data_IF_452589799149
#
_entry.id   IF_452589799149
#
_cell.length_a   1.000
_cell.length_b   1.000
_cell.length_c   1.000
_cell.angle_alpha   90.00
_cell.angle_beta   90.00
_cell.angle_gamma   90.00
#
_symmetry.space_group_name_H-M   'P 1'
#
loop_
_entity.id
_entity.type
_entity.pdbx_description
1 polymer ?
#
# COMPACT_ATOMS: atom_id res chain seq x y z
N UNK A 1 -2.84 -5.51 1.32
CA UNK A 1 -3.03 -4.20 1.49
C UNK A 1 -3.97 -3.62 2.43
N UNK A 2 -3.46 -2.62 3.06
CA UNK A 2 -4.44 -2.16 4.16
C UNK A 2 -5.06 -0.61 3.74
N UNK A 3 -6.55 -0.98 4.20
CA UNK A 3 -7.40 -0.04 4.79
C UNK A 3 -7.31 1.02 5.56
N UNK A 4 -7.66 2.11 5.44
CA UNK A 4 -7.67 2.75 6.80
C UNK A 4 -9.28 2.78 7.54
N UNK A 5 -9.21 3.03 8.35
CA UNK A 5 -10.15 2.23 9.59
C UNK A 5 -11.04 3.44 9.85
N UNK A 6 -12.07 3.46 9.87
CA UNK A 6 -13.66 4.47 9.77
C UNK A 6 -14.18 4.75 8.94
N UNK A 7 -13.95 3.65 7.69
CA UNK A 7 -14.93 3.62 6.55
C UNK A 7 -15.61 2.66 6.56
N UNK A 8 -16.72 2.52 6.12
CA UNK A 8 -18.02 1.76 6.05
C UNK A 8 -18.79 1.60 4.63
N UNK A 9 -18.29 0.60 3.84
CA UNK A 9 -19.08 0.54 2.16
C UNK A 9 -20.72 0.48 2.47
N UNK A 10 -21.72 1.01 2.13
CA UNK A 10 -22.96 0.73 2.31
C UNK A 10 -23.52 1.05 0.49
N UNK A 11 -24.68 0.07 0.27
CA UNK A 11 -25.54 0.57 -0.90
C UNK A 11 -26.77 1.12 -0.32
N UNK A 12 -26.81 2.54 -0.96
CA UNK A 12 -27.99 2.86 -0.79
C UNK A 12 -28.81 3.13 -2.00
N UNK A 13 -29.81 2.52 -2.34
CA UNK A 13 -30.69 2.52 -3.25
C UNK A 13 -30.01 1.98 -5.00
N UNK A 14 -29.04 0.97 -4.52
CA UNK A 14 -28.04 0.27 -5.14
C UNK A 14 -26.29 0.81 -5.70
N UNK A 15 -26.24 2.06 -5.29
CA UNK A 15 -25.75 3.17 -5.10
C UNK A 15 -23.95 2.76 -4.58
N UNK A 16 -23.06 2.33 -4.47
CA UNK A 16 -22.43 2.11 -3.17
C UNK A 16 -21.14 3.62 -2.94
N UNK A 17 -21.33 3.66 -1.56
CA UNK A 17 -20.95 4.88 -0.96
C UNK A 17 -19.92 4.25 0.41
N UNK A 18 -18.84 4.85 0.92
CA UNK A 18 -17.78 4.82 1.65
C UNK A 18 -17.95 5.96 2.87
N UNK A 19 -18.91 5.50 3.86
CA UNK A 19 -19.31 5.92 5.20
C UNK A 19 -18.41 6.60 5.93
N UNK A 20 -17.85 7.96 6.23
CA UNK A 20 -16.81 7.97 7.60
C UNK A 20 -17.72 7.42 9.19
N UNK A 21 -17.01 6.98 9.57
CA UNK A 21 -17.90 6.45 10.90
C UNK A 21 -16.71 6.91 12.27
N UNK A 22 -17.33 6.92 13.34
CA UNK A 22 -16.43 7.39 14.66
C UNK A 22 -15.70 9.02 14.17
N UNK A 23 -14.67 8.94 14.82
CA UNK A 23 -13.76 10.33 14.38
C UNK A 23 -13.74 10.85 13.05
N UNK A 24 -13.22 9.49 12.22
CA UNK A 24 -13.19 9.98 10.39
C UNK A 24 -14.61 10.74 10.19
N UNK A 25 -15.95 11.11 10.62
CA UNK A 25 -16.87 12.27 10.62
C UNK A 25 -16.70 13.95 11.00
N UNK A 26 -15.36 13.95 11.82
CA UNK A 26 -15.06 15.07 11.59
C UNK A 26 -14.09 15.49 11.07
N UNK A 27 -13.41 14.96 10.24
CA UNK A 27 -12.11 14.74 9.48
C UNK A 27 -12.88 14.93 7.75
N UNK A 28 -13.87 14.04 7.33
CA UNK A 28 -14.62 13.81 6.34
C UNK A 28 -16.02 14.32 6.69
N UNK A 29 -16.11 15.29 6.15
CA UNK A 29 -17.66 15.51 6.07
C UNK A 29 -18.59 15.04 5.12
N UNK A 30 -18.08 14.36 3.98
CA UNK A 30 -19.08 14.03 2.93
C UNK A 30 -18.78 12.25 2.49
N UNK A 31 -19.65 11.68 2.26
CA UNK A 31 -19.79 10.56 1.81
C UNK A 31 -19.09 10.70 0.75
N UNK A 32 -18.31 9.53 0.29
CA UNK A 32 -17.48 9.56 -1.17
C UNK A 32 -18.83 8.04 -1.96
N UNK A 33 -19.09 8.82 -3.37
CA UNK A 33 -20.08 7.77 -4.07
C UNK A 33 -18.97 6.87 -4.71
N UNK A 34 -19.22 5.83 -5.05
CA UNK A 34 -18.27 4.63 -5.47
C UNK A 34 -18.95 4.49 -6.90
N UNK A 35 -18.45 3.79 -8.07
CA UNK A 35 -18.32 3.01 -8.54
C UNK A 35 -18.51 1.16 -8.60
N UNK A 36 -19.08 1.10 -9.46
CA UNK A 36 -18.68 -0.68 -9.54
C UNK A 36 -17.13 -0.90 -9.06
N UNK A 37 -16.60 -0.76 -9.82
CA UNK A 37 -15.15 -1.10 -9.81
C UNK A 37 -14.29 -0.98 -8.33
N UNK A 38 -15.07 0.89 -8.19
CA UNK A 38 -14.00 1.04 -6.80
C UNK A 38 -14.56 0.42 -5.71
N UNK A 39 -15.79 -0.11 -5.71
CA UNK A 39 -16.98 -0.53 -4.52
C UNK A 39 -16.02 -1.82 -4.49
N UNK A 40 -16.17 -2.95 -5.97
CA UNK A 40 -15.15 -4.50 -5.51
C UNK A 40 -14.19 -4.39 -5.10
N UNK A 41 -13.12 -3.06 -5.69
CA UNK A 41 -11.89 -2.76 -5.17
C UNK A 41 -11.48 -2.81 -3.78
N UNK A 42 -12.12 -2.03 -3.07
CA UNK A 42 -12.86 -1.50 -1.46
C UNK A 42 -13.19 -2.75 -0.75
N UNK A 43 -13.63 -4.06 -1.25
CA UNK A 43 -14.23 -4.96 -0.68
C UNK A 43 -12.84 -6.08 -0.85
N UNK A 44 -12.20 -5.87 -2.27
CA UNK A 44 -11.24 -7.45 -1.80
C UNK A 44 -9.82 -6.61 -1.58
N UNK A 45 -9.41 -5.31 -1.16
CA UNK A 45 -8.21 -5.12 -0.72
C UNK A 45 -7.87 -5.44 0.21
N UNK A 46 -8.56 -5.90 1.87
CA UNK A 46 -7.56 -6.50 2.47
C UNK A 46 -7.07 -7.72 2.39
N UNK A 47 -7.81 -8.48 1.40
CA UNK A 47 -7.40 -10.11 0.80
C UNK A 47 -6.33 -10.15 0.08
N UNK A 48 -5.65 -8.54 -0.39
CA UNK A 48 -4.90 -8.73 -1.29
C UNK A 48 -3.55 -7.95 -0.72
N UNK A 49 -2.28 -8.95 -1.07
CA UNK A 49 -0.90 -8.11 -0.68
C UNK A 49 -0.19 -7.35 -1.49
N UNK A 50 -0.55 -6.99 -2.87
CA UNK A 50 -0.17 -6.59 -3.86
C UNK A 50 -1.30 -5.84 -4.52
N UNK A 51 -0.77 -4.62 -5.36
CA UNK A 51 -1.76 -4.35 -6.25
C UNK A 51 -1.95 -5.55 -7.88
N UNK A 52 -0.85 -6.44 -7.98
CA UNK A 52 -0.90 -7.52 -8.65
C UNK A 52 -2.01 -8.43 -8.67
N UNK A 53 -1.64 -8.37 -7.68
CA UNK A 53 -2.91 -9.25 -6.78
C UNK A 53 -4.44 -8.94 -6.86
N UNK A 54 -4.43 -7.70 -6.72
CA UNK A 54 -5.97 -7.01 -7.07
C UNK A 54 -6.23 -7.38 -8.41
N UNK A 55 -5.12 -6.97 -9.67
CA UNK A 55 -5.31 -7.02 -11.11
C UNK A 55 -5.91 -8.07 -11.40
N UNK A 56 -5.18 -9.08 -10.71
CA UNK A 56 -5.62 -10.88 -10.89
C UNK A 56 -7.30 -11.11 -10.63
N UNK A 57 -7.24 -10.65 -9.41
CA UNK A 57 -8.92 -10.60 -8.93
C UNK A 57 -9.85 -9.74 -9.95
N UNK A 58 -9.58 -8.74 -9.93
CA UNK A 58 -10.24 -7.82 -11.41
C UNK A 58 -10.13 -8.30 -12.73
N UNK A 59 -9.14 -9.47 -12.96
CA UNK A 59 -9.40 -9.82 -14.11
C UNK A 59 -10.34 -11.27 -14.30
N UNK A 60 -10.37 -11.79 -13.31
CA UNK A 60 -10.86 -12.91 -13.18
C UNK A 60 -12.59 -12.75 -13.23
N UNK A 61 -12.73 -11.04 -12.28
CA UNK A 61 -14.06 -10.97 -11.81
C UNK A 61 -14.53 -10.59 -12.87
N UNK A 62 -14.06 -9.83 -14.30
CA UNK A 62 -14.96 -8.75 -15.07
C UNK A 62 -14.33 -9.82 -16.48
N UNK A 63 -14.13 -10.92 -16.31
CA UNK A 63 -13.76 -12.04 -17.31
C UNK A 63 -12.64 -11.67 -18.49
N UNK A 64 -11.60 -10.80 -18.34
CA UNK A 64 -10.91 -10.01 -18.96
C UNK A 64 -9.95 -10.83 -20.19
N UNK A 65 -10.37 -11.54 -21.17
CA UNK A 65 -9.52 -12.34 -22.12
C UNK A 65 -8.23 -12.08 -22.82
N UNK A 66 -8.26 -10.46 -23.12
CA UNK A 66 -7.42 -9.89 -23.66
C UNK A 66 -6.12 -9.04 -22.95
N UNK A 67 -5.37 -9.00 -24.26
CA UNK A 67 -4.18 -8.33 -23.33
C UNK A 67 -4.65 -6.37 -23.17
N UNK A 68 -5.32 -6.29 -24.23
CA UNK A 68 -6.18 -4.85 -24.24
C UNK A 68 -7.10 -4.36 -22.99
N UNK A 69 -7.82 -5.51 -22.66
CA UNK A 69 -8.51 -5.41 -21.12
C UNK A 69 -8.25 -5.46 -20.13
N UNK A 70 -6.95 -6.46 -20.17
CA UNK A 70 -6.56 -6.73 -19.17
C UNK A 70 -5.07 -5.10 -18.79
N UNK A 71 -5.01 -4.71 -19.80
CA UNK A 71 -3.88 -3.35 -19.64
C UNK A 71 -5.29 -2.34 -19.04
N UNK A 72 -6.31 -1.93 -19.62
CA UNK A 72 -7.17 -0.98 -19.12
C UNK A 72 -7.81 -1.35 -17.91
N UNK A 73 -7.97 -2.10 -17.13
CA UNK A 73 -7.92 -2.88 -15.59
C UNK A 73 -6.93 -2.46 -15.13
N UNK A 74 -5.73 -2.51 -15.20
CA UNK A 74 -4.60 -1.94 -14.68
C UNK A 74 -4.30 -0.36 -14.64
N UNK A 75 -5.04 0.05 -15.82
CA UNK A 75 -4.79 1.48 -15.86
C UNK A 75 -6.00 2.40 -14.51
N UNK A 76 -6.99 1.57 -15.10
CA UNK A 76 -8.38 1.88 -14.19
C UNK A 76 -8.25 1.43 -12.09
N UNK A 77 -7.32 0.39 -12.13
CA UNK A 77 -6.85 -0.11 -10.88
C UNK A 77 -5.67 1.09 -10.39
N UNK A 78 -4.87 1.52 -11.26
CA UNK A 78 -3.76 2.30 -10.48
C UNK A 78 -4.80 3.56 -10.59
N UNK A 79 -5.35 3.88 -11.25
CA UNK A 79 -6.12 5.44 -10.84
C UNK A 79 -6.91 5.80 -9.70
N UNK A 80 -7.96 4.32 -9.34
CA UNK A 80 -8.25 4.26 -8.20
C UNK A 80 -7.75 4.04 -6.94
N UNK A 81 -6.35 3.38 -6.96
CA UNK A 81 -5.58 3.26 -5.51
C UNK A 81 -4.78 4.70 -5.83
N UNK A 82 -4.62 5.69 -6.61
CA UNK A 82 -4.09 6.88 -6.17
C UNK A 82 -5.31 7.58 -5.47
N UNK A 83 -6.54 7.54 -6.08
CA UNK A 83 -7.36 8.26 -5.40
C UNK A 83 -7.92 7.88 -4.02
N UNK A 84 -7.49 6.57 -3.75
CA UNK A 84 -8.19 6.21 -2.52
C UNK A 84 -6.89 6.50 -1.53
N UNK A 85 -5.58 6.59 -2.13
CA UNK A 85 -4.60 7.28 -1.33
C UNK A 85 -4.46 8.94 -1.00
N UNK A 86 -5.49 9.88 -2.16
CA UNK A 86 -5.25 10.86 -2.08
C UNK A 86 -6.27 11.34 -0.95
N UNK A 87 -7.48 10.36 -0.87
CA UNK A 87 -8.45 10.46 0.34
C UNK A 87 -7.95 10.16 1.74
N UNK A 88 -7.21 9.58 1.45
CA UNK A 88 -6.64 8.67 2.90
C UNK A 88 -7.52 7.61 2.91
N UNK A 89 -8.01 6.41 1.97
CA UNK A 89 -8.98 5.84 2.19
C UNK A 89 -7.93 4.40 2.43
N UNK A 90 -6.93 4.67 2.13
CA UNK A 90 -5.58 3.51 2.35
C UNK A 90 -4.30 3.61 2.90
N UNK A 91 -3.58 2.95 3.17
CA UNK A 91 -2.27 3.72 3.66
C UNK A 91 -1.57 3.37 2.60
N UNK A 92 -0.37 4.11 2.64
CA UNK A 92 0.43 4.30 1.40
C UNK A 92 1.65 2.94 1.44
N UNK A 93 1.08 2.35 -0.10
CA UNK A 93 1.84 0.84 -0.09
C UNK A 93 3.48 1.73 -0.85
N UNK A 94 4.62 0.96 -0.61
CA UNK A 94 5.49 1.14 -1.27
C UNK A 94 5.82 0.08 -2.25
N UNK A 95 6.18 -0.02 -3.55
CA UNK A 95 6.60 -1.28 -4.32
C UNK A 95 7.44 -1.80 -3.80
N UNK A 96 7.81 -2.95 -3.48
CA UNK A 96 9.20 -3.99 -3.07
C UNK A 96 10.21 -3.58 -3.71
N UNK A 97 10.16 -3.12 -5.42
CA UNK A 97 11.47 -2.58 -5.61
C UNK A 97 12.27 -1.01 -5.17
N UNK A 98 11.27 -0.55 -4.13
CA UNK A 98 11.43 0.78 -3.89
C UNK A 98 12.39 0.68 -2.47
N UNK A 99 11.68 -0.41 -1.78
CA UNK A 99 12.25 -1.37 -0.39
C UNK A 99 13.84 -1.77 -0.74
N UNK A 100 13.89 -2.23 -1.50
CA UNK A 100 15.31 -2.98 -1.94
C UNK A 100 15.92 -1.62 -2.54
N UNK A 101 15.64 -0.73 -2.94
CA UNK A 101 16.90 0.41 -3.32
C UNK A 101 16.52 1.18 -2.05
N UNK A 102 16.26 1.46 -0.95
CA UNK A 102 16.31 2.19 -0.26
C UNK A 102 17.88 2.57 0.46
N UNK A 103 18.31 2.91 0.91
CA UNK A 103 19.70 2.47 1.85
C UNK A 103 19.78 3.27 3.06
N UNK A 104 19.96 3.34 4.15
CA UNK A 104 19.94 4.34 5.25
C UNK A 104 20.91 3.23 6.39
N UNK A 105 21.79 5.07 6.76
CA UNK A 105 23.11 4.97 7.08
C UNK A 105 22.88 5.21 8.67
N UNK A 106 23.12 4.23 9.71
CA UNK A 106 23.09 4.58 11.24
C UNK A 106 24.46 3.95 11.79
N UNK A 107 24.58 5.01 12.92
CA UNK A 107 25.64 4.91 14.12
C UNK A 107 25.08 4.32 15.13
N UNK A 108 25.79 3.08 15.52
CA UNK A 108 25.14 2.80 17.05
C UNK A 108 26.53 2.33 17.67
N UNK A 109 26.95 2.58 18.87
CA UNK A 109 27.89 2.47 19.35
C UNK A 109 29.58 2.52 19.14
N UNK A 110 29.31 3.54 17.90
CA UNK A 110 30.47 3.99 16.92
C UNK A 110 30.60 2.59 15.89
N UNK A 111 29.84 1.96 15.34
CA UNK A 111 29.55 1.17 14.41
C UNK A 111 28.98 2.05 13.50
N UNK A 112 29.02 1.70 12.51
CA UNK A 112 28.20 2.59 10.82
C UNK A 112 27.86 1.25 10.29
N UNK A 113 26.20 1.45 10.66
CA UNK A 113 25.66 -0.05 9.74
C UNK A 113 24.80 0.69 8.83
N UNK A 114 25.14 -0.23 7.57
CA UNK A 114 24.06 0.18 6.17
C UNK A 114 22.79 -0.75 6.11
N UNK A 115 22.04 -0.40 6.27
CA UNK A 115 20.82 -1.43 5.87
C UNK A 115 19.93 -1.11 4.58
N UNK A 116 19.72 -1.95 3.87
CA UNK A 116 19.20 -2.02 2.38
C UNK A 116 17.88 -2.42 2.71
N UNK A 117 16.73 -1.68 1.89
CA UNK A 117 15.32 -2.40 2.40
C UNK A 117 14.83 -2.52 3.67
N UNK A 118 15.42 -1.54 4.46
CA UNK A 118 14.48 -1.43 5.56
C UNK A 118 12.95 -1.07 5.64
N UNK A 119 12.32 -1.79 6.07
CA UNK A 119 10.54 -1.32 6.22
C UNK A 119 10.85 -0.16 6.89
N UNK A 120 9.66 0.76 6.76
CA UNK A 120 9.42 1.92 7.79
C UNK A 120 9.34 2.02 9.33
N UNK A 121 9.08 0.68 9.86
CA UNK A 121 8.28 0.44 11.19
C UNK A 121 10.00 0.22 11.65
N UNK A 122 11.04 -0.09 10.91
CA UNK A 122 12.28 -0.11 11.50
C UNK A 122 13.34 0.55 11.34
N UNK A 123 13.29 1.73 10.22
CA UNK A 123 13.53 2.86 10.05
C UNK A 123 13.29 3.79 11.28
N UNK A 124 11.95 3.82 11.54
CA UNK A 124 12.00 4.21 12.91
C UNK A 124 12.15 3.99 14.05
N UNK A 125 12.37 3.11 13.89
CA UNK A 125 12.82 2.18 15.38
C UNK A 125 14.20 2.82 15.52
N UNK A 126 14.90 2.93 14.14
CA UNK A 126 16.44 3.61 13.87
C UNK A 126 16.76 4.98 14.06
N UNK A 127 15.38 5.35 13.84
CA UNK A 127 15.77 7.19 13.61
C UNK A 127 16.22 7.86 14.69
N UNK A 128 16.48 7.70 16.44
CA UNK A 128 17.49 8.12 16.60
C UNK A 128 19.06 7.89 16.40
N UNK A 129 19.51 7.40 15.55
CA UNK A 129 20.73 6.43 14.90
C UNK A 129 21.33 6.87 13.87
N UNK A 130 20.44 7.56 13.22
CA UNK A 130 20.31 8.37 11.54
C UNK A 130 21.67 9.10 11.49
N UNK A 131 22.62 8.33 10.65
CA UNK A 131 23.50 9.02 10.31
C UNK A 131 23.58 9.74 9.03
N UNK A 132 24.67 10.31 8.50
CA UNK A 132 24.72 11.19 7.07
C UNK A 132 25.70 9.96 5.95
N UNK A 133 25.14 9.96 4.82
CA UNK A 133 25.37 9.23 3.65
C UNK A 133 27.37 8.99 4.10
N UNK A 134 28.22 7.91 4.23
CA UNK A 134 28.99 7.44 4.34
C UNK A 134 29.71 6.72 3.33
N UNK A 135 30.60 6.72 2.81
CA UNK A 135 31.04 5.72 1.88
C UNK A 135 31.97 4.50 2.45
N UNK A 136 31.95 4.71 3.52
CA UNK A 136 33.04 3.47 4.34
C UNK A 136 31.42 2.98 5.51
N UNK A 137 31.35 1.79 5.71
CA UNK A 137 29.86 1.26 6.45
C UNK A 137 31.10 -0.26 6.89
N UNK A 138 30.68 -0.24 7.87
CA UNK A 138 32.05 -1.48 8.89
C UNK A 138 30.79 -2.84 8.90
N UNK A 139 29.56 -2.69 9.31
CA UNK A 139 28.59 -3.41 8.43
C UNK A 139 27.46 -2.77 7.51
N UNK A 140 27.35 -4.61 6.90
CA UNK A 140 25.98 -3.97 5.85
C UNK A 140 24.81 -5.23 5.96
N UNK A 141 23.81 -4.80 6.04
CA UNK A 141 22.68 -5.68 6.28
C UNK A 141 21.55 -5.38 5.34
N UNK A 142 21.52 -6.51 4.42
CA UNK A 142 20.64 -6.55 3.45
C UNK A 142 19.22 -7.04 3.77
N UNK A 143 18.28 -6.86 3.73
CA UNK A 143 16.78 -6.81 3.87
C UNK A 143 16.26 -7.43 2.91
N UNK A 144 15.99 -8.75 2.92
CA UNK A 144 14.97 -9.27 1.91
C UNK A 144 13.51 -9.68 2.49
N UNK A 145 12.21 -9.02 1.27
CA UNK A 145 11.52 -9.70 1.77
C UNK A 145 11.15 -11.52 1.50
N UNK A 146 11.06 -11.90 2.60
CA UNK A 146 10.73 -13.57 2.48
C UNK A 146 9.61 -13.33 1.89
N UNK A 147 9.46 -14.52 0.64
CA UNK A 147 7.86 -15.19 0.81
C UNK A 147 7.15 -15.58 1.51
N UNK A 148 5.82 -15.10 1.34
CA UNK A 148 4.78 -15.78 2.08
C UNK A 148 4.95 -16.89 2.31
N UNK A 149 5.09 -17.06 3.18
CA UNK A 149 5.58 -18.82 3.79
C UNK A 149 3.66 -18.99 3.25
N UNK A 150 3.56 -20.31 2.15
CA UNK A 150 2.78 -20.69 1.26
C UNK A 150 2.30 -21.76 2.61
N UNK A 151 1.10 -21.17 3.49
CA UNK A 151 0.76 -22.38 4.20
C UNK A 151 -0.62 -22.97 3.32
#
# INVERSE_FOLDING_TARGET
MKRTDGFLLKYIEGVPYLLPYGQRIVEHRRNLRLNETSAYLWEILPECASPHELHEKMTTHWEAETAEERDRLWQDLQGILAQFQAFGLIEPFREESELLNSVSYYNIADIRIRIQGAPDSLSAFFAPYAAADSTSSELDIRIHPSAPLST
#
